data_IF_972432105670
#
_entry.id   IF_972432105670
#
_cell.length_a   1.000
_cell.length_b   1.000
_cell.length_c   1.000
_cell.angle_alpha   90.00
_cell.angle_beta   90.00
_cell.angle_gamma   90.00
#
_symmetry.space_group_name_H-M   'P 1'
#
loop_
_entity.id
_entity.type
_entity.pdbx_description
1 polymer ?
#
# COMPACT_ATOMS: atom_id res chain seq x y z
N UNK A 1 17.75 -3.28 -4.83
CA UNK A 1 17.88 -4.34 -3.30
C UNK A 1 16.72 -4.52 -3.46
N UNK A 2 16.01 -6.40 -3.17
CA UNK A 2 14.50 -6.23 -3.17
C UNK A 2 13.54 -5.80 -2.05
N UNK A 3 13.80 -5.27 -0.98
CA UNK A 3 13.02 -4.52 -0.16
C UNK A 3 12.90 -3.34 -0.88
N UNK A 4 13.46 -2.73 -1.56
CA UNK A 4 12.99 -1.07 -1.83
C UNK A 4 11.93 -1.28 -2.89
N UNK A 5 11.37 -2.23 -3.77
CA UNK A 5 10.33 -2.37 -4.67
C UNK A 5 9.05 -2.60 -4.05
N UNK A 6 9.05 -3.58 -3.09
CA UNK A 6 7.97 -3.73 -2.14
C UNK A 6 7.67 -2.61 -1.42
N UNK A 7 8.36 -1.83 -0.78
CA UNK A 7 8.17 -0.83 0.03
C UNK A 7 7.77 0.50 -0.77
N UNK A 8 8.27 0.58 -1.76
CA UNK A 8 8.13 1.95 -2.66
C UNK A 8 6.84 2.08 -3.00
N UNK A 9 6.21 0.62 -3.62
CA UNK A 9 4.84 0.18 -4.14
C UNK A 9 3.96 0.50 -2.81
N UNK A 10 4.38 -0.48 -1.78
CA UNK A 10 3.19 -0.69 -0.80
C UNK A 10 3.02 0.95 -0.34
N UNK A 11 3.86 1.64 -0.14
CA UNK A 11 3.27 3.09 0.49
C UNK A 11 2.76 3.90 -0.25
N UNK A 12 3.50 3.53 -1.97
CA UNK A 12 2.59 4.55 -2.62
C UNK A 12 1.02 3.59 -2.56
N UNK A 13 1.15 2.86 -2.50
CA UNK A 13 -0.59 2.46 -2.44
C UNK A 13 -1.40 2.97 -1.20
N UNK A 14 -0.57 2.73 -0.10
CA UNK A 14 -1.52 3.26 1.24
C UNK A 14 -1.66 4.54 1.08
N UNK A 15 -1.13 5.04 0.25
CA UNK A 15 -1.78 6.84 0.03
C UNK A 15 -2.31 7.27 -1.06
N UNK A 16 -2.15 6.54 -2.34
CA UNK A 16 -3.25 6.57 -3.44
C UNK A 16 -4.37 5.97 -3.47
N UNK A 17 -4.23 4.57 -2.57
CA UNK A 17 -5.71 3.94 -3.15
C UNK A 17 -6.25 4.09 -2.00
N UNK A 18 -6.07 4.80 -0.64
CA UNK A 18 -7.37 5.10 -0.04
C UNK A 18 -8.18 5.64 -0.50
N UNK A 19 -9.37 5.44 -0.11
CA UNK A 19 -10.62 6.26 -0.96
C UNK A 19 -10.95 7.63 0.32
N UNK A 20 -10.28 7.81 1.23
CA UNK A 20 -9.94 9.06 1.81
C UNK A 20 -8.70 9.35 1.83
N UNK A 21 -8.65 10.33 3.33
CA UNK A 21 -7.67 11.00 3.09
C UNK A 21 -6.74 10.24 4.31
N UNK A 22 -5.42 10.08 4.64
CA UNK A 22 -5.12 9.68 6.00
C UNK A 22 -4.92 9.90 7.23
N UNK A 23 -5.84 10.76 7.40
CA UNK A 23 -6.07 11.62 8.60
C UNK A 23 -7.80 11.37 8.56
N UNK A 24 -8.54 10.87 7.99
CA UNK A 24 -9.72 10.77 8.09
C UNK A 24 -10.60 10.13 9.45
N UNK A 25 -11.12 10.52 9.70
CA UNK A 25 -11.65 9.75 11.38
C UNK A 25 -12.90 9.30 11.40
N UNK A 26 -13.50 9.21 10.17
CA UNK A 26 -14.76 8.11 9.84
C UNK A 26 -13.85 6.38 9.02
N UNK A 27 -14.08 5.79 10.58
CA UNK A 27 -13.21 4.67 9.86
C UNK A 27 -13.91 3.91 8.39
N UNK A 28 -15.22 4.24 8.72
CA UNK A 28 -16.11 3.73 7.54
C UNK A 28 -16.10 3.96 6.33
N UNK A 29 -15.94 5.09 6.15
CA UNK A 29 -15.39 5.52 4.94
C UNK A 29 -14.07 4.95 4.42
N UNK A 30 -12.92 4.64 5.16
CA UNK A 30 -11.44 4.05 4.85
C UNK A 30 -11.78 2.79 4.01
N UNK A 31 -11.18 2.92 3.07
CA UNK A 31 -11.32 1.72 1.99
C UNK A 31 -9.93 1.56 0.94
N UNK A 32 -9.72 0.54 0.59
CA UNK A 32 -9.19 -0.02 -0.96
C UNK A 32 -9.61 0.24 -2.01
N UNK A 33 -9.65 1.35 -2.16
CA UNK A 33 -9.75 1.76 -3.97
C UNK A 33 -8.92 0.68 -5.01
N UNK A 34 -9.88 -0.47 -5.24
CA UNK A 34 -9.49 -1.25 -6.29
C UNK A 34 -8.90 -0.78 -7.84
N UNK A 35 -9.85 0.45 -8.39
CA UNK A 35 -9.41 0.86 -9.42
C UNK A 35 -8.37 1.76 -9.33
N UNK A 36 -7.83 2.49 -8.64
CA UNK A 36 -6.40 3.33 -8.14
C UNK A 36 -5.48 2.44 -8.07
N UNK A 37 -5.65 0.94 -7.72
CA UNK A 37 -4.68 -0.18 -6.92
C UNK A 37 -4.22 -0.62 -8.74
N UNK A 38 -5.31 -0.92 -9.69
CA UNK A 38 -5.32 -1.69 -10.40
C UNK A 38 -4.49 -0.33 -11.33
N UNK A 39 -5.01 0.83 -11.48
CA UNK A 39 -4.09 1.86 -12.68
C UNK A 39 -2.74 1.83 -12.18
N UNK A 40 -2.06 1.66 -10.72
CA UNK A 40 -0.93 1.94 -10.27
C UNK A 40 -0.33 1.05 -10.29
N UNK A 41 -0.68 -0.67 -10.09
CA UNK A 41 -0.24 -1.49 -10.29
C UNK A 41 0.25 -1.95 -11.84
N UNK A 42 -1.04 -1.42 -12.63
CA UNK A 42 -0.34 -1.32 -14.36
C UNK A 42 0.93 -0.36 -14.61
N UNK A 43 0.82 0.77 -14.26
CA UNK A 43 1.97 1.57 -14.28
C UNK A 43 3.28 1.20 -13.80
N UNK A 44 3.23 0.48 -12.54
CA UNK A 44 4.66 0.11 -11.97
C UNK A 44 4.91 -1.00 -12.80
N UNK A 45 4.34 -2.13 -13.19
CA UNK A 45 4.99 -3.12 -13.19
C UNK A 45 4.93 -2.89 -14.86
N UNK A 46 4.67 -2.16 -15.28
CA UNK A 46 5.18 -2.01 -17.26
C UNK A 46 6.30 -1.43 -17.01
N UNK A 47 6.88 -0.54 -16.06
CA UNK A 47 8.35 0.01 -15.95
C UNK A 47 9.08 -0.92 -14.86
N UNK A 48 8.35 -1.95 -14.34
CA UNK A 48 9.28 -2.61 -13.43
C UNK A 48 9.49 -4.61 -13.84
N UNK A 49 8.47 -4.69 -14.48
CA UNK A 49 8.16 -6.14 -14.72
C UNK A 49 9.35 -7.42 -15.07
N UNK A 50 10.04 -6.52 -15.83
CA UNK A 50 10.87 -7.26 -16.35
C UNK A 50 12.41 -7.06 -15.37
N UNK A 51 12.60 -6.57 -14.10
CA UNK A 51 13.61 -6.42 -13.28
C UNK A 51 13.26 -6.63 -11.90
N UNK A 52 12.29 -7.34 -11.64
CA UNK A 52 11.82 -7.98 -10.35
C UNK A 52 12.31 -9.20 -10.25
N UNK A 53 12.39 -10.10 -9.64
CA UNK A 53 12.23 -11.38 -8.86
C UNK A 53 10.41 -11.90 -9.05
N UNK A 54 10.54 -12.72 -9.02
CA UNK A 54 9.29 -13.90 -9.04
C UNK A 54 8.59 -13.62 -7.23
N UNK A 55 9.73 -13.75 -6.52
CA UNK A 55 9.46 -12.94 -5.20
C UNK A 55 9.29 -12.17 -4.94
N UNK A 56 9.77 -11.17 -5.16
CA UNK A 56 9.43 -9.66 -5.56
C UNK A 56 8.01 -9.29 -6.01
N UNK A 57 7.56 -9.55 -7.29
CA UNK A 57 6.63 -9.82 -7.07
C UNK A 57 5.49 -10.44 -6.13
N UNK A 58 5.62 -11.48 -5.81
CA UNK A 58 4.66 -11.94 -5.10
C UNK A 58 4.06 -11.23 -3.38
N UNK A 59 5.51 -10.60 -3.49
CA UNK A 59 5.55 -10.14 -2.59
C UNK A 59 4.37 -8.54 -2.35
N UNK A 60 4.18 -7.67 -3.65
CA UNK A 60 4.46 -6.79 -3.90
C UNK A 60 2.57 -6.06 -3.21
N UNK A 61 1.24 -7.29 -3.16
CA UNK A 61 0.08 -6.88 -2.62
C UNK A 61 0.07 -6.77 -1.19
N UNK A 62 1.03 -7.76 -0.10
CA UNK A 62 1.19 -8.23 1.03
C UNK A 62 2.20 -7.14 1.91
N UNK A 63 2.76 -6.09 0.82
CA UNK A 63 3.41 -5.06 1.10
C UNK A 63 2.95 -3.59 1.39
N UNK A 64 2.07 -3.77 0.58
CA UNK A 64 0.85 -2.64 0.96
C UNK A 64 0.00 -3.26 2.00
N UNK A 65 -0.62 -3.82 2.60
CA UNK A 65 -0.65 -4.35 3.81
C UNK A 65 0.28 -3.70 4.77
N UNK A 66 1.65 -4.15 5.15
CA UNK A 66 2.57 -4.64 6.29
C UNK A 66 3.13 -2.84 6.12
N UNK A 67 2.83 -1.98 4.73
CA UNK A 67 3.45 -0.55 5.38
C UNK A 67 2.20 0.43 5.79
N UNK A 68 0.75 -0.13 5.78
CA UNK A 68 -0.17 0.65 6.41
C UNK A 68 -0.34 -0.17 7.73
N UNK A 69 0.02 -0.80 8.25
CA UNK A 69 0.67 -1.61 9.74
C UNK A 69 1.76 -0.88 10.50
N UNK A 70 2.81 -0.91 9.48
CA UNK A 70 3.62 0.16 10.07
C UNK A 70 3.55 1.21 10.59
N UNK A 71 2.84 2.01 9.37
CA UNK A 71 2.54 3.31 9.65
C UNK A 71 1.54 3.34 10.93
N UNK A 72 0.69 2.55 10.93
CA UNK A 72 -0.23 2.70 11.80
C UNK A 72 0.42 2.51 13.50
N UNK A 73 1.27 1.43 13.11
CA UNK A 73 2.37 1.36 14.89
C UNK A 73 2.99 2.58 14.83
N UNK A 74 3.87 3.33 14.32
CA UNK A 74 4.63 4.56 14.24
C UNK A 74 3.79 6.01 14.78
N UNK A 75 2.57 5.53 14.21
CA UNK A 75 1.65 6.79 14.73
C UNK A 75 1.05 6.59 16.25
N UNK A 76 1.00 5.77 16.11
CA UNK A 76 0.13 5.08 17.66
C UNK A 76 1.01 5.25 18.57
N UNK A 77 2.48 4.65 18.22
CA UNK A 77 3.88 5.44 19.08
C UNK A 77 4.11 6.56 19.17
N UNK A 78 3.92 7.34 18.49
CA UNK A 78 3.93 9.19 18.61
C UNK A 78 3.24 9.76 19.69
N UNK A 79 2.21 9.08 19.38
CA UNK A 79 1.05 9.48 20.25
C UNK A 79 1.18 8.76 21.50
N UNK A 80 1.69 8.04 22.14
CA UNK A 80 1.95 7.79 22.97
C UNK A 80 3.33 8.52 23.53
N UNK A 81 3.75 8.54 23.05
CA UNK A 81 5.58 9.43 23.34
C UNK A 81 5.19 10.70 23.40
N UNK A 82 4.14 11.70 22.78
CA UNK A 82 3.81 12.66 23.57
C UNK A 82 3.66 13.62 21.85
N UNK A 83 3.52 12.93 20.90
CA UNK A 83 3.36 13.69 18.98
C UNK A 83 4.69 14.33 19.05
N UNK A 84 5.81 13.96 19.26
CA UNK A 84 7.13 14.56 19.03
C UNK A 84 8.07 14.11 17.56
N UNK A 85 7.43 13.17 16.90
CA UNK A 85 8.15 12.77 15.68
C UNK A 85 7.18 13.35 14.27
N UNK A 86 5.64 13.52 14.12
CA UNK A 86 4.88 13.46 13.50
C UNK A 86 4.37 15.56 13.60
N UNK A 87 4.56 16.09 13.05
CA UNK A 87 3.65 16.83 12.62
C UNK A 87 2.27 17.18 12.84
N UNK A 88 1.55 17.46 13.56
CA UNK A 88 0.29 17.39 14.26
C UNK A 88 -0.84 18.74 14.05
N UNK A 89 -1.72 18.33 13.44
CA UNK A 89 -2.90 19.66 14.05
C UNK A 89 -3.42 19.92 15.46
N UNK A 90 -3.52 19.09 16.25
CA UNK A 90 -3.40 19.07 17.61
C UNK A 90 -3.67 18.03 18.28
N UNK A 91 -4.42 17.88 19.48
CA UNK A 91 -4.14 16.58 20.17
C UNK A 91 -5.10 15.71 19.54
N UNK A 92 -4.63 13.80 19.65
CA UNK A 92 -5.07 13.08 19.35
C UNK A 92 -5.22 12.90 17.30
N UNK A 93 -4.10 13.53 16.98
CA UNK A 93 -4.18 13.68 15.31
C UNK A 93 -3.58 12.75 15.14
N UNK A 94 -2.27 12.06 15.84
CA UNK A 94 -1.64 10.69 15.66
C UNK A 94 -2.52 9.47 16.03
N UNK A 95 -3.69 9.11 16.90
CA UNK A 95 -4.06 8.44 17.14
C UNK A 95 -5.59 8.40 15.81
N UNK A 96 -5.86 9.18 15.61
CA UNK A 96 -6.91 9.25 14.46
C UNK A 96 -6.11 8.68 12.96
N UNK A 97 -5.18 9.19 13.11
CA UNK A 97 -4.45 8.56 11.60
C UNK A 97 -3.69 6.90 11.79
N UNK A 98 -3.51 6.78 13.45
CA UNK A 98 -3.17 5.08 13.22
C UNK A 98 -4.79 4.39 13.26
N UNK A 99 -6.07 4.80 13.53
CA UNK A 99 -6.73 3.92 13.50
C UNK A 99 -7.24 4.08 11.84
N UNK A 100 -7.22 5.45 11.07
CA UNK A 100 -7.34 5.49 10.07
C UNK A 100 -6.59 4.17 8.92
N UNK A 101 -5.27 4.05 9.36
CA UNK A 101 -4.21 3.13 9.06
C UNK A 101 -4.66 1.47 9.10
N UNK A 102 -5.39 1.55 10.54
CA UNK A 102 -5.71 -0.21 11.00
C UNK A 102 -7.23 -0.04 10.09
N UNK A 103 -8.15 0.74 9.90
CA UNK A 103 -8.97 0.35 9.11
C UNK A 103 -8.89 0.18 7.88
N UNK A 104 -7.98 1.06 6.81
CA UNK A 104 -7.13 0.65 5.93
C UNK A 104 -6.69 -0.71 5.31
N UNK A 105 -5.94 -1.27 6.72
CA UNK A 105 -4.76 -2.50 6.48
C UNK A 105 -6.39 -3.36 6.66
N UNK A 106 -6.98 -3.53 7.75
CA UNK A 106 -8.32 -4.35 7.63
C UNK A 106 -9.26 -4.56 6.03
N UNK A 107 -9.46 -3.44 5.26
CA UNK A 107 -9.86 -3.74 4.06
C UNK A 107 -9.04 -4.29 3.17
N UNK A 108 -7.48 -3.74 3.15
CA UNK A 108 -6.56 -4.91 2.19
C UNK A 108 -6.26 -6.14 2.81
N UNK A 109 -6.51 -6.25 3.83
CA UNK A 109 -6.74 -8.08 4.28
C UNK A 109 -7.86 -8.66 3.24
N UNK A 110 -9.11 -8.29 3.65
CA UNK A 110 -10.44 -8.53 2.86
C UNK A 110 -10.48 -8.29 1.62
N UNK A 111 -9.45 -7.71 0.77
CA UNK A 111 -9.50 -7.29 -0.36
C UNK A 111 -8.39 -8.29 -1.19
N UNK A 112 -7.18 -8.71 0.02
CA UNK A 112 -5.84 -8.83 -0.58
C UNK A 112 -5.98 -10.44 -1.44
N UNK A 113 -6.56 -11.28 -1.90
CA UNK A 113 -6.51 -12.28 -2.82
C UNK A 113 -7.06 -11.71 -4.30
N UNK A 114 -8.07 -10.44 -4.83
CA UNK A 114 -8.29 -9.52 -5.42
C UNK A 114 -7.03 -8.41 -5.93
N UNK A 115 -6.48 -8.05 -4.56
CA UNK A 115 -4.51 -7.48 -5.06
C UNK A 115 -3.66 -8.02 -5.57
N UNK A 116 -3.81 -9.92 -5.43
CA UNK A 116 -2.40 -9.99 -5.55
C UNK A 116 -2.81 -10.72 -6.89
N UNK A 117 -4.65 -11.13 -6.95
CA UNK A 117 -4.70 -11.45 -8.49
C UNK A 117 -4.40 -10.40 -9.72
N UNK A 118 -4.45 -9.34 -9.44
CA UNK A 118 -3.90 -8.50 -10.33
C UNK A 118 -2.18 -7.77 -10.42
N UNK A 119 -2.03 -8.13 -9.44
CA UNK A 119 -0.24 -7.99 -9.39
C UNK A 119 0.09 -9.04 -10.66
N UNK A 120 -0.20 -10.37 -10.17
CA UNK A 120 -0.02 -11.72 -10.78
C UNK A 120 -0.31 -11.70 -12.70
N UNK A 121 -1.36 -11.52 -12.89
CA UNK A 121 -1.96 -10.64 -14.13
C UNK A 121 -1.06 -9.66 -14.96
N UNK A 122 -1.12 -8.84 -14.11
CA UNK A 122 -0.21 -7.77 -15.14
C UNK A 122 1.26 -7.83 -14.69
N UNK A 123 1.87 -8.40 -13.94
CA UNK A 123 3.31 -8.86 -13.91
C UNK A 123 3.38 -10.18 -15.02
N UNK A 124 2.39 -10.97 -15.69
CA UNK A 124 2.38 -12.13 -16.28
C UNK A 124 2.41 -10.95 -17.85
N UNK A 125 1.66 -10.02 -17.89
CA UNK A 125 1.31 -9.44 -19.37
C UNK A 125 2.75 -8.66 -19.52
N UNK A 126 3.43 -8.19 -19.18
CA UNK A 126 4.51 -7.42 -19.35
C UNK A 126 5.71 -8.79 -19.45
N UNK A 127 5.70 -9.32 -18.68
CA UNK A 127 6.93 -10.25 -18.76
C UNK A 127 6.60 -10.92 -20.27
N UNK A 128 5.58 -11.95 -20.46
CA UNK A 128 5.46 -11.93 -22.10
C UNK A 128 5.61 -10.90 -23.06
N UNK A 129 5.32 -9.59 -23.02
CA UNK A 129 5.54 -8.36 -23.44
C UNK A 129 6.68 -8.36 -24.05
N UNK A 130 7.81 -8.59 -22.71
CA UNK A 130 9.13 -8.54 -22.95
C UNK A 130 10.25 -9.61 -23.85
N UNK A 131 9.08 -10.81 -23.70
CA UNK A 131 9.80 -11.73 -24.52
C UNK A 131 9.42 -11.65 -26.29
N UNK A 132 8.72 -11.72 -26.02
CA UNK A 132 7.89 -11.55 -27.95
C UNK A 132 8.76 -9.86 -28.45
N UNK A 133 9.40 -8.91 -27.53
CA UNK A 133 10.15 -7.98 -28.21
C UNK A 133 11.83 -8.47 -28.45
N UNK A 134 12.28 -9.74 -28.30
CA UNK A 134 13.17 -10.11 -28.20
C UNK A 134 13.12 -11.01 -29.00
#
# INVERSE_FOLDING_TARGET
MPGLAGHDFGDAIRFAANAVEEDCPDEDRVSLDLNVFWAFTEGFLSETACSLTKNEVDSLAVSSFCLACELATRFLDDYILGDKYFKTSGPGHNLVRARCQIALAKDMLRKMDAMDALVQRYARKFADRDKADK
#
